data_IF_578943591490
#
_entry.id   IF_578943591490
#
_cell.length_a   1.000
_cell.length_b   1.000
_cell.length_c   1.000
_cell.angle_alpha   90.00
_cell.angle_beta   90.00
_cell.angle_gamma   90.00
#
_symmetry.space_group_name_H-M   'P 1'
#
loop_
_entity.id
_entity.type
_entity.pdbx_description
1 polymer ?
#
# COMPACT_ATOMS: atom_id res chain seq x y z
N UNK A 1 -25.43 -0.36 -6.67
CA UNK A 1 -23.33 -1.12 -5.79
C UNK A 1 -23.72 0.52 -4.83
N UNK A 2 -23.05 -0.36 -3.71
CA UNK A 2 -23.35 0.06 -2.25
C UNK A 2 -21.81 1.38 -2.53
N UNK A 3 -21.22 2.49 -2.08
CA UNK A 3 -20.24 2.65 -2.11
C UNK A 3 -19.12 2.21 -1.02
N UNK A 4 -17.99 1.54 -1.57
CA UNK A 4 -16.99 1.54 -0.21
C UNK A 4 -17.14 2.28 0.87
N UNK A 5 -17.10 1.63 2.10
CA UNK A 5 -17.24 2.57 3.24
C UNK A 5 -15.83 2.30 3.85
N UNK A 6 -15.05 3.18 4.91
CA UNK A 6 -13.89 3.44 5.93
C UNK A 6 -14.59 2.61 7.23
N UNK A 7 -14.01 1.66 7.59
CA UNK A 7 -14.01 1.88 9.21
C UNK A 7 -13.52 2.76 9.68
N UNK A 8 -13.95 3.37 10.68
CA UNK A 8 -13.29 4.83 11.90
C UNK A 8 -12.69 3.79 12.95
N UNK A 9 -11.49 3.41 12.23
CA UNK A 9 -11.00 3.01 13.84
C UNK A 9 -10.09 4.01 14.57
N UNK A 10 -11.01 4.76 14.82
CA UNK A 10 -10.08 6.03 15.75
C UNK A 10 -9.60 5.38 16.76
N UNK A 11 -8.63 4.97 16.76
CA UNK A 11 -7.81 5.00 18.34
C UNK A 11 -7.50 6.02 18.74
N UNK A 12 -7.61 5.77 20.60
CA UNK A 12 -7.78 7.01 21.48
C UNK A 12 -6.46 7.80 21.55
N UNK A 13 -5.48 7.44 21.09
CA UNK A 13 -4.49 8.96 20.37
C UNK A 13 -3.97 8.64 19.16
N UNK A 14 -3.99 9.66 18.21
CA UNK A 14 -3.28 9.92 17.50
C UNK A 14 -1.90 9.88 17.26
N UNK A 15 -1.15 10.68 18.42
CA UNK A 15 0.39 10.26 18.71
C UNK A 15 0.66 9.19 19.34
N UNK A 16 0.00 8.27 20.03
CA UNK A 16 0.73 7.03 20.61
C UNK A 16 -0.08 5.92 19.26
N UNK A 17 -0.98 6.57 18.48
CA UNK A 17 -0.92 5.29 16.99
C UNK A 17 -0.20 5.57 15.97
N UNK A 18 0.62 6.47 16.10
CA UNK A 18 1.56 7.11 14.94
C UNK A 18 2.92 5.76 14.64
N UNK A 19 3.28 5.76 16.61
CA UNK A 19 4.14 5.28 16.96
C UNK A 19 4.02 3.98 16.78
N UNK A 20 2.97 3.05 16.56
CA UNK A 20 2.83 1.32 16.61
C UNK A 20 3.13 1.40 14.95
N UNK A 21 2.69 2.06 14.11
CA UNK A 21 3.04 1.97 12.40
C UNK A 21 4.11 2.53 11.81
N UNK A 22 5.38 3.00 12.57
CA UNK A 22 6.53 3.39 12.06
C UNK A 22 7.28 1.90 12.61
N UNK A 23 8.38 1.78 11.63
CA UNK A 23 9.21 0.45 11.82
C UNK A 23 10.47 0.78 12.24
N UNK A 24 10.20 1.34 13.71
CA UNK A 24 11.27 1.98 14.42
C UNK A 24 12.62 0.80 14.69
N UNK A 25 12.46 -0.84 13.89
CA UNK A 25 13.96 -1.65 13.84
C UNK A 25 14.18 -1.10 12.40
N UNK A 26 13.97 -0.60 11.97
CA UNK A 26 14.87 -0.11 10.26
C UNK A 26 15.24 1.26 10.39
N UNK A 27 14.99 2.02 11.45
CA UNK A 27 15.91 3.05 11.73
C UNK A 27 17.06 2.80 12.67
N UNK A 28 18.27 3.85 11.86
CA UNK A 28 19.50 3.93 12.73
C UNK A 28 19.34 3.89 14.33
N UNK A 29 20.27 3.84 14.72
CA UNK A 29 19.96 3.99 16.62
C UNK A 29 19.87 5.00 17.14
N UNK A 30 21.14 5.70 16.30
CA UNK A 30 21.34 7.50 17.12
C UNK A 30 20.16 8.43 16.52
N UNK A 31 19.41 7.60 16.00
CA UNK A 31 17.58 8.98 15.84
C UNK A 31 16.93 8.68 16.97
N UNK A 32 17.23 8.14 18.28
CA UNK A 32 16.49 7.84 19.70
C UNK A 32 17.50 8.84 20.31
N UNK A 33 17.03 9.32 21.72
CA UNK A 33 17.58 10.00 22.55
C UNK A 33 17.84 8.87 23.43
N UNK A 34 18.79 9.34 24.06
CA UNK A 34 19.58 8.07 25.33
C UNK A 34 18.14 7.82 26.47
N UNK A 35 18.08 6.56 26.23
CA UNK A 35 16.77 5.86 27.20
C UNK A 35 17.04 6.36 28.69
N UNK A 36 16.03 6.58 29.52
CA UNK A 36 15.97 6.54 31.22
C UNK A 36 15.01 5.65 31.37
N UNK A 37 13.91 4.83 30.17
CA UNK A 37 12.98 4.63 30.42
C UNK A 37 11.57 5.03 30.43
N UNK A 38 11.46 6.37 30.58
CA UNK A 38 10.08 6.69 30.70
C UNK A 38 9.32 7.54 29.90
N UNK A 39 9.76 7.61 28.99
CA UNK A 39 9.13 8.42 27.64
C UNK A 39 8.56 7.37 26.44
N UNK A 40 7.66 7.43 25.31
CA UNK A 40 7.32 6.92 24.35
C UNK A 40 8.34 7.29 23.90
N UNK A 41 8.77 5.90 22.14
CA UNK A 41 9.15 6.45 21.28
C UNK A 41 9.28 7.54 20.44
N UNK A 42 8.28 8.20 20.42
CA UNK A 42 7.83 9.20 19.23
C UNK A 42 8.45 10.55 19.79
N UNK A 43 8.10 10.89 21.25
CA UNK A 43 8.55 11.73 22.09
C UNK A 43 10.16 11.46 22.31
N UNK A 44 11.26 10.47 21.66
CA UNK A 44 12.54 10.67 21.72
C UNK A 44 13.52 10.18 20.47
N UNK A 45 12.47 10.63 19.93
CA UNK A 45 12.99 10.89 18.21
C UNK A 45 13.78 12.22 18.05
N UNK A 46 14.55 12.50 17.18
CA UNK A 46 15.52 13.84 16.69
C UNK A 46 14.80 13.58 15.42
N UNK A 47 14.32 14.60 15.12
CA UNK A 47 13.60 14.17 13.35
C UNK A 47 14.36 14.90 12.75
N UNK A 48 15.25 15.91 13.10
CA UNK A 48 16.81 16.05 12.24
C UNK A 48 17.39 14.79 11.79
N UNK A 49 17.63 14.01 12.72
CA UNK A 49 18.45 12.88 12.38
C UNK A 49 17.52 11.49 11.38
N UNK A 50 16.14 11.70 11.24
CA UNK A 50 16.06 10.70 10.59
C UNK A 50 16.08 11.27 8.90
N UNK A 51 16.28 10.16 8.39
CA UNK A 51 16.19 10.39 6.38
C UNK A 51 14.89 10.69 5.98
N UNK A 52 14.62 11.00 4.12
CA UNK A 52 13.61 10.96 3.94
C UNK A 52 12.92 9.84 3.49
N UNK A 53 12.18 9.16 3.37
CA UNK A 53 10.64 9.88 3.59
C UNK A 53 10.35 10.03 5.13
N UNK A 54 10.80 9.19 6.21
CA UNK A 54 10.60 8.99 7.71
C UNK A 54 10.27 10.93 7.93
N UNK A 55 11.31 11.43 8.15
CA UNK A 55 11.84 12.60 8.44
C UNK A 55 10.17 13.51 8.49
N UNK A 56 9.72 13.40 6.96
CA UNK A 56 8.32 14.36 6.41
C UNK A 56 7.25 13.77 7.01
N UNK A 57 7.08 12.53 7.20
CA UNK A 57 5.90 11.82 7.72
C UNK A 57 5.71 11.97 9.33
N UNK A 58 6.60 11.98 9.92
CA UNK A 58 6.92 12.83 11.25
C UNK A 58 6.72 13.85 12.01
N UNK A 59 7.34 14.80 11.24
CA UNK A 59 6.71 15.80 10.91
C UNK A 59 5.96 16.36 10.23
N UNK A 60 5.08 15.56 10.20
CA UNK A 60 3.50 16.09 9.11
C UNK A 60 2.49 15.88 10.70
N UNK A 61 3.08 14.81 11.50
CA UNK A 61 2.59 14.59 12.83
C UNK A 61 1.01 13.44 12.84
N UNK A 62 0.28 13.48 13.18
CA UNK A 62 -0.30 12.37 13.83
C UNK A 62 -1.91 12.72 12.64
N UNK A 63 -2.50 12.06 11.76
CA UNK A 63 -3.33 12.02 11.33
C UNK A 63 -4.51 10.62 11.20
N UNK A 64 -5.39 11.04 10.44
CA UNK A 64 -6.70 10.05 11.02
C UNK A 64 -6.39 8.60 10.38
N UNK A 65 -6.53 7.89 10.78
CA UNK A 65 -6.59 6.27 10.33
C UNK A 65 -7.60 5.75 9.56
N UNK A 66 -7.77 4.92 8.80
CA UNK A 66 -8.82 4.25 8.09
C UNK A 66 -8.36 2.68 7.71
N UNK A 67 -9.93 2.14 7.91
CA UNK A 67 -9.57 0.83 7.11
C UNK A 67 -10.22 0.97 5.72
N UNK A 68 -9.60 0.15 4.98
CA UNK A 68 -11.03 -0.32 3.84
C UNK A 68 -11.86 -0.98 3.77
N UNK A 69 -13.20 -1.26 3.48
CA UNK A 69 -13.99 -2.33 2.74
C UNK A 69 -13.29 -3.48 2.22
N UNK A 70 -13.57 -4.75 2.42
CA UNK A 70 -12.93 -5.55 1.74
C UNK A 70 -14.31 -5.84 1.30
N UNK A 71 -14.25 -6.21 -0.14
CA UNK A 71 -15.24 -6.50 -1.18
C UNK A 71 -14.86 -7.79 -2.02
N UNK A 72 -15.24 -8.70 -1.68
CA UNK A 72 -14.73 -10.27 -2.27
C UNK A 72 -16.28 -10.72 -2.78
N UNK A 73 -16.79 -10.34 -3.86
CA UNK A 73 -18.12 -11.49 -4.93
C UNK A 73 -17.90 -12.86 -4.17
N UNK A 74 -19.30 -12.96 -4.04
CA UNK A 74 -19.56 -14.82 -3.22
C UNK A 74 -18.85 -15.25 -2.09
N UNK A 75 -17.59 -14.52 -1.68
CA UNK A 75 -17.81 -14.63 -0.08
C UNK A 75 -18.81 -14.90 1.23
N UNK A 76 -18.86 -16.12 1.62
CA UNK A 76 -19.13 -16.31 2.70
C UNK A 76 -18.63 -16.20 4.17
N UNK A 77 -18.89 -15.26 5.04
CA UNK A 77 -17.96 -14.67 6.26
C UNK A 77 -18.03 -15.83 6.69
N UNK A 78 -18.67 -16.55 6.72
CA UNK A 78 -18.43 -18.29 7.56
C UNK A 78 -17.26 -19.45 7.05
N UNK A 79 -17.31 -18.77 5.59
CA UNK A 79 -15.63 -20.21 4.76
C UNK A 79 -14.50 -18.92 5.53
N UNK A 80 -14.10 -20.22 5.88
CA UNK A 80 -12.23 -19.78 5.46
C UNK A 80 -11.66 -19.43 4.11
N UNK A 81 -12.25 -20.13 3.69
CA UNK A 81 -11.52 -20.11 2.08
C UNK A 81 -12.17 -19.03 0.94
N UNK A 82 -11.89 -18.02 0.51
CA UNK A 82 -12.73 -16.99 -0.30
C UNK A 82 -11.93 -17.61 -1.67
N UNK A 83 -12.31 -17.00 -2.60
CA UNK A 83 -12.13 -17.17 -4.20
C UNK A 83 -10.89 -16.41 -4.48
N UNK A 84 -10.38 -15.29 -3.65
CA UNK A 84 -8.93 -14.61 -4.16
C UNK A 84 -8.16 -15.41 -3.45
N UNK A 85 -7.64 -16.32 -1.90
CA UNK A 85 -7.15 -16.80 -2.07
C UNK A 85 -7.12 -17.91 -2.41
N UNK A 86 -7.59 -18.88 -3.44
CA UNK A 86 -8.20 -19.58 -4.13
C UNK A 86 -7.12 -19.60 -5.24
N UNK A 87 -7.17 -18.28 -5.81
CA UNK A 87 -6.70 -17.42 -7.46
C UNK A 87 -5.36 -17.74 -7.09
N UNK A 88 -5.12 -17.13 -5.54
CA UNK A 88 -3.60 -16.79 -5.16
C UNK A 88 -3.13 -18.18 -4.73
N UNK A 89 -3.40 -19.19 -4.63
CA UNK A 89 -2.78 -20.56 -4.61
C UNK A 89 -2.69 -21.41 -6.00
N UNK A 90 -3.44 -20.85 -6.91
CA UNK A 90 -3.37 -21.44 -8.38
C UNK A 90 -2.21 -20.66 -8.66
N UNK A 91 -2.11 -19.39 -8.41
CA UNK A 91 -0.88 -19.03 -9.09
C UNK A 91 0.20 -19.40 -8.60
N UNK A 92 0.56 -19.62 -7.14
CA UNK A 92 1.68 -20.56 -6.87
C UNK A 92 1.65 -21.80 -7.36
N UNK A 93 0.79 -22.32 -7.95
CA UNK A 93 1.03 -23.23 -8.57
C UNK A 93 0.98 -23.94 -9.68
N UNK A 94 1.05 -22.22 -9.82
CA UNK A 94 1.62 -22.23 -11.63
C UNK A 94 0.39 -22.72 -13.08
N UNK A 95 -0.80 -22.34 -12.58
CA UNK A 95 -2.59 -22.75 -13.01
C UNK A 95 -3.07 -21.64 -13.14
N UNK A 96 -2.06 -20.30 -13.84
CA UNK A 96 -2.47 -18.88 -14.31
C UNK A 96 -3.67 -19.11 -14.49
N UNK A 97 -4.05 -19.82 -15.74
CA UNK A 97 -5.41 -20.09 -16.72
C UNK A 97 -6.48 -20.02 -15.36
N UNK A 98 -6.32 -21.02 -14.66
CA UNK A 98 -7.73 -20.91 -13.79
C UNK A 98 -8.07 -20.19 -12.78
N UNK A 99 -6.88 -19.24 -12.05
CA UNK A 99 -6.74 -17.99 -11.23
C UNK A 99 -7.10 -16.75 -11.86
N UNK A 100 -6.84 -16.57 -12.82
CA UNK A 100 -7.08 -15.45 -14.07
C UNK A 100 -8.54 -15.43 -14.49
N UNK A 101 -9.19 -16.35 -14.46
CA UNK A 101 -10.36 -16.96 -14.59
C UNK A 101 -11.51 -16.56 -13.20
N UNK A 102 -11.10 -16.81 -12.09
CA UNK A 102 -11.69 -16.60 -10.67
C UNK A 102 -11.71 -14.97 -10.63
N UNK A 103 -10.35 -14.39 -10.73
CA UNK A 103 -10.03 -13.10 -10.73
C UNK A 103 -10.87 -12.37 -11.68
N UNK A 104 -10.81 -12.90 -12.93
CA UNK A 104 -12.14 -11.63 -13.62
C UNK A 104 -13.67 -12.29 -13.07
N UNK A 105 -13.81 -13.16 -13.14
CA UNK A 105 -15.49 -13.52 -12.76
C UNK A 105 -15.61 -12.93 -11.04
N UNK A 106 -14.78 -12.41 -10.22
CA UNK A 106 -14.80 -11.76 -9.08
C UNK A 106 -15.28 -9.82 -9.73
N UNK A 107 -14.28 -9.75 -10.44
CA UNK A 107 -14.28 -8.17 -11.27
C UNK A 107 -15.43 -8.07 -11.95
N UNK A 108 -16.48 -9.14 -12.66
CA UNK A 108 -17.80 -9.09 -13.31
C UNK A 108 -18.39 -9.18 -12.44
N UNK A 109 -18.40 -9.32 -11.42
CA UNK A 109 -19.35 -9.36 -9.80
C UNK A 109 -19.50 -7.94 -9.50
N UNK A 110 -18.23 -7.66 -8.92
CA UNK A 110 -18.61 -6.18 -8.56
C UNK A 110 -16.89 -5.61 -8.63
N UNK A 111 -16.86 -4.42 -9.21
CA UNK A 111 -15.72 -3.63 -10.00
C UNK A 111 -15.12 -3.53 -8.76
N UNK A 112 -15.54 -3.51 -7.82
CA UNK A 112 -15.21 -2.95 -6.50
C UNK A 112 -13.83 -3.83 -6.00
N UNK A 113 -13.67 -4.86 -6.25
CA UNK A 113 -12.62 -5.95 -5.62
C UNK A 113 -11.57 -5.45 -5.75
N UNK A 114 -10.57 -5.01 -4.93
CA UNK A 114 -9.70 -4.54 -5.43
C UNK A 114 -8.70 -5.55 -5.42
N UNK A 115 -8.56 -6.75 -4.46
CA UNK A 115 -7.81 -7.57 -4.22
C UNK A 115 -7.71 -8.25 -5.86
N UNK A 116 -9.15 -8.30 -7.32
CA UNK A 116 -8.88 -8.71 -8.66
C UNK A 116 -8.20 -8.25 -8.66
N UNK A 117 -8.04 -6.99 -8.68
CA UNK A 117 -6.85 -6.26 -9.50
C UNK A 117 -5.38 -6.08 -9.12
N UNK A 118 -5.13 -6.15 -7.97
CA UNK A 118 -3.87 -6.52 -7.09
C UNK A 118 -3.38 -7.68 -8.04
N UNK A 119 -4.13 -9.12 -7.77
CA UNK A 119 -3.89 -10.21 -8.13
C UNK A 119 -3.92 -9.99 -10.00
N UNK A 120 -4.57 -9.69 -10.44
CA UNK A 120 -4.30 -9.92 -11.73
C UNK A 120 -3.14 -9.27 -12.37
N UNK A 121 -3.15 -8.17 -11.66
CA UNK A 121 -2.12 -6.84 -12.23
C UNK A 121 -0.39 -7.68 -11.80
N UNK A 122 -0.49 -8.38 -10.88
CA UNK A 122 0.86 -8.93 -10.07
C UNK A 122 1.15 -9.99 -11.34
N UNK A 123 0.02 -10.84 -11.33
CA UNK A 123 0.40 -12.48 -12.37
C UNK A 123 0.89 -12.09 -13.71
N UNK A 124 0.36 -10.58 -14.30
CA UNK A 124 1.00 -10.21 -15.72
C UNK A 124 2.21 -9.74 -15.33
N UNK A 125 2.62 -8.68 -14.53
CA UNK A 125 4.09 -8.02 -14.21
C UNK A 125 4.71 -9.33 -14.31
N UNK A 126 4.97 -10.00 -13.45
CA UNK A 126 5.88 -11.53 -13.30
C UNK A 126 5.92 -12.01 -14.57
N UNK A 127 5.33 -11.98 -15.30
CA UNK A 127 5.25 -13.45 -16.39
C UNK A 127 5.65 -12.75 -17.62
N UNK A 128 5.51 -11.66 -18.00
CA UNK A 128 5.46 -10.39 -19.17
C UNK A 128 6.55 -9.96 -18.91
N UNK A 129 7.16 -10.09 -20.64
CA UNK A 129 8.51 -8.92 -20.88
C UNK A 129 7.67 -7.41 -21.04
N UNK A 130 6.67 -7.59 -21.35
CA UNK A 130 5.95 -5.91 -21.21
C UNK A 130 5.17 -5.96 -19.86
N UNK A 131 5.46 -5.04 -19.36
CA UNK A 131 3.93 -4.51 -18.26
C UNK A 131 2.88 -3.79 -18.69
N UNK A 132 2.47 -3.37 -19.41
CA UNK A 132 1.56 -2.53 -20.54
C UNK A 132 0.17 -3.40 -20.22
N UNK A 133 -0.32 -4.76 -19.88
CA UNK A 133 -1.63 -5.27 -19.76
C UNK A 133 -1.44 -4.82 -17.75
N UNK A 134 -0.20 -4.80 -17.13
CA UNK A 134 -0.50 -5.24 -15.33
C UNK A 134 -1.06 -3.43 -15.26
N UNK A 135 -0.08 -2.65 -15.87
CA UNK A 135 -0.58 -1.08 -16.26
C UNK A 135 -1.87 -0.77 -15.99
N UNK A 136 -2.87 -1.44 -16.75
CA UNK A 136 -4.27 -1.47 -17.02
C UNK A 136 -4.86 -1.66 -15.38
N UNK A 137 -4.69 -3.03 -15.48
CA UNK A 137 -5.64 -3.64 -14.18
C UNK A 137 -4.93 -2.78 -12.46
N UNK A 138 -3.60 -2.36 -12.38
CA UNK A 138 -3.02 -1.12 -11.33
C UNK A 138 -3.61 -0.33 -10.97
N UNK A 139 -3.83 0.88 -12.56
CA UNK A 139 -4.21 2.09 -13.04
C UNK A 139 -5.95 2.05 -12.45
N UNK A 140 -6.50 1.00 -12.45
CA UNK A 140 -7.98 0.88 -11.98
C UNK A 140 -7.80 0.99 -10.71
N UNK A 141 -7.32 -0.33 -10.27
CA UNK A 141 -7.76 -0.89 -8.68
C UNK A 141 -7.22 0.67 -8.21
N UNK A 142 -5.97 1.68 -8.36
CA UNK A 142 -5.40 2.73 -7.56
C UNK A 142 -6.78 4.14 -7.82
N UNK A 143 -7.78 3.74 -9.09
CA UNK A 143 -8.42 5.26 -9.16
C UNK A 143 -9.41 4.61 -8.42
N UNK A 144 -9.85 3.52 -8.60
CA UNK A 144 -11.10 3.23 -7.73
C UNK A 144 -10.58 2.86 -5.89
N UNK A 145 -9.45 2.58 -5.41
CA UNK A 145 -9.01 3.17 -3.97
C UNK A 145 -8.81 4.71 -3.76
N UNK A 146 -8.84 5.08 -4.98
CA UNK A 146 -8.96 6.97 -4.55
C UNK A 146 -9.82 7.34 -4.10
N UNK A 147 -11.13 6.85 -5.59
CA UNK A 147 -12.45 7.53 -5.48
C UNK A 147 -12.89 6.86 -3.70
N UNK A 148 -12.45 6.26 -3.00
CA UNK A 148 -12.99 6.08 -1.55
C UNK A 148 -12.56 7.14 -0.83
N UNK A 149 -11.09 6.93 -0.84
CA UNK A 149 -10.76 8.12 -0.16
C UNK A 149 -11.04 9.80 -0.43
N UNK A 150 -11.47 9.88 -1.47
CA UNK A 150 -11.76 11.52 -2.17
C UNK A 150 -12.53 12.05 -1.67
N UNK A 151 -13.93 11.64 -0.10
CA UNK A 151 -14.41 12.24 0.38
C UNK A 151 -13.60 12.87 1.54
N UNK A 152 -12.34 12.03 1.83
CA UNK A 152 -11.44 12.12 3.54
C UNK A 152 -10.97 13.56 2.52
N UNK A 153 -10.18 13.67 1.91
CA UNK A 153 -8.94 14.81 1.15
C UNK A 153 -9.04 15.88 1.53
N UNK A 154 -8.55 16.76 1.94
CA UNK A 154 -8.31 18.27 2.69
C UNK A 154 -7.45 18.91 2.02
N UNK A 155 -7.82 19.87 1.72
CA UNK A 155 -6.91 20.82 0.88
C UNK A 155 -7.00 20.34 -0.95
N UNK A 156 -6.39 21.47 -1.86
CA UNK A 156 -6.60 21.34 -3.47
C UNK A 156 -5.22 21.39 -3.95
N UNK A 157 -4.33 20.55 -4.57
CA UNK A 157 -5.65 19.07 -4.91
C UNK A 157 -5.19 18.03 -3.51
N UNK A 158 -5.83 17.13 -3.90
CA UNK A 158 -6.24 16.00 -3.03
C UNK A 158 -5.09 15.20 -2.96
N UNK A 159 -4.62 14.84 -1.76
CA UNK A 159 -3.18 14.84 -0.88
C UNK A 159 -3.47 13.05 -0.06
N UNK A 160 -3.04 12.11 -0.50
CA UNK A 160 -2.91 10.42 -0.01
C UNK A 160 -2.23 11.13 1.00
N UNK A 161 -1.64 11.87 1.53
CA UNK A 161 -0.65 12.12 2.87
C UNK A 161 -1.91 12.56 4.10
N UNK A 162 -3.07 13.10 3.84
CA UNK A 162 -3.63 13.66 4.86
C UNK A 162 -4.07 12.42 5.95
N UNK A 163 -4.02 11.03 5.27
CA UNK A 163 -4.61 9.89 6.58
C UNK A 163 -3.44 8.52 6.38
N UNK A 164 -3.70 8.19 7.17
CA UNK A 164 -3.32 6.49 7.01
C UNK A 164 -3.52 5.35 6.57
N UNK A 165 -3.24 4.38 5.80
CA UNK A 165 -3.76 3.18 5.79
C UNK A 165 -2.76 1.86 6.36
N UNK A 166 -2.65 1.89 7.61
CA UNK A 166 -1.24 0.88 8.06
C UNK A 166 -1.93 -0.67 7.52
N UNK A 167 -0.54 -1.23 6.67
CA UNK A 167 -0.55 -2.46 6.39
C UNK A 167 -1.16 -3.19 7.39
N UNK A 168 -1.17 -3.66 8.46
CA UNK A 168 -2.15 -4.31 9.64
C UNK A 168 -3.45 -4.41 9.72
N UNK A 169 -4.09 -3.23 8.91
CA UNK A 169 -5.38 -3.66 9.13
C UNK A 169 -5.81 -4.04 7.80
N UNK A 170 -6.32 -5.46 7.40
CA UNK A 170 -5.91 -6.53 6.47
C UNK A 170 -6.84 -5.82 5.09
N UNK A 171 -7.52 -5.38 5.41
CA UNK A 171 -8.26 -4.91 4.46
C UNK A 171 -7.75 -3.77 3.64
N UNK A 172 -6.81 -2.92 4.13
CA UNK A 172 -5.81 -2.23 3.48
C UNK A 172 -5.57 -2.67 2.04
N UNK A 173 -4.93 -3.72 2.35
CA UNK A 173 -3.36 -4.44 1.21
C UNK A 173 -3.76 -4.59 0.35
N UNK A 174 -4.70 -4.94 -0.71
CA UNK A 174 -5.66 -4.60 -2.03
C UNK A 174 -5.45 -3.28 -2.20
N UNK A 175 -5.48 -2.10 -1.84
CA UNK A 175 -5.23 -0.90 -2.47
C UNK A 175 -3.72 -0.79 -2.63
N UNK A 176 -2.88 -1.23 -1.36
CA UNK A 176 -1.71 -0.58 -1.37
C UNK A 176 -0.68 -1.15 -2.33
N UNK A 177 -0.82 -2.66 -2.39
CA UNK A 177 -0.31 -3.59 -3.69
C UNK A 177 -0.96 -3.11 -4.72
N UNK A 178 -2.35 -2.29 -5.31
CA UNK A 178 -2.56 -1.45 -6.10
C UNK A 178 -1.53 -0.62 -6.57
N UNK A 179 -1.37 0.03 -5.93
CA UNK A 179 -0.14 1.28 -5.79
C UNK A 179 1.31 1.32 -5.87
N UNK A 180 1.64 0.05 -5.00
CA UNK A 180 2.69 -0.21 -5.16
C UNK A 180 3.19 -1.06 -7.03
N UNK A 181 2.09 -2.30 -7.28
CA UNK A 181 2.24 -2.78 -8.68
C UNK A 181 2.49 -1.56 -9.59
N UNK A 182 1.85 -0.19 -9.37
CA UNK A 182 1.58 1.02 -10.52
C UNK A 182 2.92 1.29 -10.38
N UNK A 183 3.96 1.83 -9.11
CA UNK A 183 4.78 2.22 -8.67
C UNK A 183 6.09 1.35 -9.24
N UNK A 184 5.69 0.37 -9.39
CA UNK A 184 6.75 -0.84 -10.05
C UNK A 184 6.96 -0.83 -11.45
N UNK A 185 5.22 -0.83 -12.37
CA UNK A 185 5.27 -0.85 -13.60
C UNK A 185 5.80 0.68 -14.08
N UNK A 186 5.60 1.38 -13.47
CA UNK A 186 6.64 2.63 -13.47
C UNK A 186 7.63 2.71 -13.47
N UNK A 187 8.22 2.07 -12.95
CA UNK A 187 10.16 2.01 -12.35
C UNK A 187 10.66 1.20 -13.63
N UNK A 188 10.15 -0.18 -13.66
CA UNK A 188 10.46 -0.90 -15.06
C UNK A 188 10.64 0.12 -16.16
N UNK A 189 9.20 1.21 -16.80
CA UNK A 189 8.84 1.80 -17.96
C UNK A 189 10.03 3.17 -17.66
N UNK A 190 10.99 3.20 -16.97
CA UNK A 190 11.90 4.02 -16.96
C UNK A 190 10.99 5.97 -16.32
N UNK A 191 10.02 5.56 -16.07
CA UNK A 191 8.50 6.45 -15.46
C UNK A 191 9.29 6.63 -14.23
N UNK A 192 10.58 7.20 -13.92
CA UNK A 192 11.41 7.55 -12.56
C UNK A 192 10.21 8.85 -11.53
N UNK A 193 9.86 9.88 -12.02
CA UNK A 193 9.76 10.48 -11.04
C UNK A 193 7.85 10.15 -10.78
N UNK A 194 6.86 9.83 -12.16
CA UNK A 194 5.58 8.91 -11.65
C UNK A 194 6.06 7.68 -10.39
N UNK A 195 7.17 6.73 -10.59
CA UNK A 195 7.38 5.82 -9.44
C UNK A 195 7.83 6.78 -8.36
N UNK A 196 8.83 7.41 -8.38
CA UNK A 196 9.01 7.82 -7.04
C UNK A 196 8.00 8.85 -6.38
N UNK A 197 6.95 9.22 -6.70
CA UNK A 197 5.57 9.91 -6.38
C UNK A 197 4.94 9.16 -6.25
N UNK A 198 4.61 7.76 -6.58
CA UNK A 198 3.87 6.48 -6.18
C UNK A 198 4.39 5.76 -4.83
N UNK A 199 5.86 5.41 -4.83
CA UNK A 199 6.21 5.36 -3.72
C UNK A 199 6.32 5.87 -2.43
N UNK A 200 6.43 7.38 -2.87
CA UNK A 200 6.35 8.42 -1.71
C UNK A 200 4.74 7.96 -1.32
N UNK A 201 3.85 8.14 -2.05
CA UNK A 201 2.74 8.43 -1.86
C UNK A 201 2.25 6.69 -0.37
N UNK A 202 2.88 5.93 -1.35
CA UNK A 202 2.70 4.25 -0.64
C UNK A 202 3.06 4.52 0.85
N UNK A 203 4.34 5.06 1.09
CA UNK A 203 5.02 5.40 2.20
C UNK A 203 4.16 6.32 3.19
N UNK A 204 3.84 7.31 2.44
CA UNK A 204 3.05 8.13 3.66
C UNK A 204 1.93 7.44 4.25
N UNK A 205 1.21 6.46 3.06
CA UNK A 205 -0.16 5.86 3.29
C UNK A 205 -0.06 4.92 4.53
N UNK A 206 1.41 4.12 4.62
CA UNK A 206 1.81 2.76 5.39
C UNK A 206 2.98 2.75 5.77
N UNK A 207 3.36 4.01 6.82
CA UNK A 207 4.85 4.24 7.45
C UNK A 207 5.91 3.14 8.19
N UNK A 208 4.75 1.94 8.23
CA UNK A 208 5.52 0.69 8.38
C UNK A 208 6.32 0.23 7.36
N UNK A 209 6.24 0.38 6.06
CA UNK A 209 6.98 -0.11 5.07
C UNK A 209 6.88 -1.36 4.58
N UNK A 210 6.15 -1.96 5.38
CA UNK A 210 5.81 -3.32 4.51
C UNK A 210 6.20 -4.34 3.70
N UNK A 211 5.81 -2.94 2.26
CA UNK A 211 6.13 -3.43 0.91
C UNK A 211 7.65 -2.35 0.22
N UNK A 212 8.04 -2.04 1.21
CA UNK A 212 9.64 -1.66 1.28
C UNK A 212 9.95 -0.69 0.29
N UNK A 213 8.65 0.41 0.17
CA UNK A 213 9.19 1.81 -0.69
C UNK A 213 9.85 2.82 -0.10
N UNK A 214 11.09 2.24 1.05
CA UNK A 214 12.30 3.47 1.08
C UNK A 214 13.06 2.58 0.36
N UNK A 215 13.57 1.48 0.32
CA UNK A 215 14.77 0.96 0.03
C UNK A 215 14.81 1.00 -1.72
N UNK A 216 13.17 0.95 -1.94
CA UNK A 216 13.11 1.09 -3.37
C UNK A 216 13.31 2.68 -3.78
N UNK A 217 12.87 3.76 -3.13
CA UNK A 217 12.99 5.06 -3.59
C UNK A 217 14.67 5.42 -3.86
N UNK A 218 15.52 4.69 -2.95
CA UNK A 218 16.95 5.00 -3.10
C UNK A 218 17.37 4.36 -4.58
N UNK A 219 17.05 3.82 -4.99
CA UNK A 219 17.58 3.07 -6.25
C UNK A 219 16.41 4.08 -7.12
N UNK A 220 15.68 4.49 -7.11
CA UNK A 220 14.94 5.71 -7.96
C UNK A 220 15.52 6.87 -8.26
N UNK A 221 15.75 6.95 -6.90
CA UNK A 221 16.54 9.11 -6.78
C UNK A 221 18.06 8.52 -7.71
N UNK A 222 18.44 7.05 -7.34
CA UNK A 222 19.77 6.93 -8.60
C UNK A 222 19.96 6.56 -9.50
N UNK A 223 18.55 6.71 -10.13
CA UNK A 223 17.89 6.17 -11.19
C UNK A 223 18.84 5.06 -11.33
N UNK A 224 18.81 3.77 -10.70
CA UNK A 224 19.05 2.74 -10.78
C UNK A 224 17.62 1.52 -11.86
N UNK A 225 17.84 1.32 -13.30
CA UNK A 225 16.79 0.53 -13.89
C UNK A 225 16.50 -0.61 -12.80
N UNK A 226 15.48 -1.06 -13.34
CA UNK A 226 14.39 -1.75 -12.82
C UNK A 226 15.53 -3.32 -13.02
N UNK A 227 15.21 -4.14 -12.16
CA UNK A 227 15.52 -5.51 -11.90
C UNK A 227 15.00 -6.33 -11.04
N UNK A 228 14.25 -7.77 -11.52
CA UNK A 228 13.66 -8.69 -10.36
C UNK A 228 15.07 -8.76 -8.93
N UNK A 229 14.15 -8.22 -8.11
CA UNK A 229 15.49 -8.69 -6.84
C UNK A 229 15.47 -10.10 -6.42
N UNK A 230 16.61 -10.10 -5.89
CA UNK A 230 17.48 -11.78 -6.35
C UNK A 230 16.31 -12.67 -5.15
#
# INVERSE_FOLDING_TARGET
LRPLTLSSMGLSDPEETLDLWIDWGQLPYDVLEEDDGTLPLLERVKPEALPSPYREVLMAGPRPIYEMEQVIPGMNPDDDWDPVSEAAELMEMGDWPTAFRILRSLLSQDLRCLDGYSHLGSGIFDRNSSVDGAVDYYEIGVAIGDSFLHPLWQGEPPDRRSYLLPWGLIDNRPYLRCLQGLALCRWRQNRWDDAIRLFTDLFWLDPSDRLGAVAVLSLLESRTPWSPLP
#
